data_IF_128344861829
#
_entry.id   IF_128344861829
#
_cell.length_a   1.000
_cell.length_b   1.000
_cell.length_c   1.000
_cell.angle_alpha   90.00
_cell.angle_beta   90.00
_cell.angle_gamma   90.00
#
_symmetry.space_group_name_H-M   'P 1'
#
loop_
_entity.id
_entity.type
_entity.pdbx_description
1 polymer ?
#
# COMPACT_ATOMS: atom_id res chain seq x y z
N UNK A 1 8.76 -9.91 32.37
CA UNK A 1 7.97 -8.79 31.90
C UNK A 1 7.14 -10.38 31.30
N UNK A 2 5.98 -10.99 31.34
CA UNK A 2 4.69 -11.33 30.72
C UNK A 2 4.39 -10.52 29.36
N UNK A 3 5.31 -11.32 28.06
CA UNK A 3 4.88 -10.47 27.02
C UNK A 3 3.31 -10.90 26.40
N UNK A 4 2.46 -10.40 27.00
CA UNK A 4 1.26 -10.44 26.73
C UNK A 4 1.09 -10.54 24.82
N UNK A 5 0.89 -11.39 24.53
CA UNK A 5 0.71 -11.66 22.55
C UNK A 5 0.09 -10.80 22.10
N UNK A 6 -1.05 -9.84 22.85
CA UNK A 6 -2.25 -8.92 22.15
C UNK A 6 -1.29 -7.49 22.26
N UNK A 7 -0.89 -7.00 23.60
CA UNK A 7 0.02 -5.84 23.62
C UNK A 7 0.94 -5.72 23.02
N UNK A 8 1.74 -6.68 22.72
CA UNK A 8 2.97 -6.79 21.69
C UNK A 8 2.73 -6.82 20.29
N UNK A 9 1.40 -7.15 19.88
CA UNK A 9 0.78 -7.22 18.82
C UNK A 9 0.44 -5.81 18.98
N UNK A 10 -0.21 -4.85 19.79
CA UNK A 10 -0.41 -3.31 19.55
C UNK A 10 0.55 -2.71 19.44
N UNK A 11 1.68 -3.06 20.08
CA UNK A 11 3.02 -1.85 20.23
C UNK A 11 3.48 -2.37 18.94
N UNK A 12 3.69 -3.23 18.14
CA UNK A 12 4.11 -2.94 16.83
C UNK A 12 3.05 -2.55 16.06
N UNK A 13 1.93 -2.62 15.95
CA UNK A 13 1.57 -2.03 15.10
C UNK A 13 1.02 -0.08 15.19
N UNK A 14 1.22 0.06 16.31
CA UNK A 14 1.77 1.96 16.95
C UNK A 14 3.03 2.37 16.10
N UNK A 15 3.98 1.01 16.41
CA UNK A 15 5.28 1.86 15.94
C UNK A 15 5.32 1.80 14.49
N UNK A 16 5.03 0.96 13.91
CA UNK A 16 4.38 0.82 12.52
C UNK A 16 4.23 2.26 11.93
N UNK A 17 2.78 2.70 12.75
CA UNK A 17 2.63 3.57 12.06
C UNK A 17 3.02 5.08 12.56
N UNK A 18 3.57 4.87 13.32
CA UNK A 18 4.62 6.26 13.93
C UNK A 18 5.80 6.14 13.18
N UNK A 19 6.23 5.38 12.11
CA UNK A 19 7.70 5.14 11.04
C UNK A 19 6.60 5.80 10.21
N UNK A 20 5.39 5.23 9.69
CA UNK A 20 5.38 5.73 8.74
C UNK A 20 4.62 7.12 8.55
N UNK A 21 4.10 7.51 9.69
CA UNK A 21 3.87 9.51 9.78
C UNK A 21 5.58 9.67 9.98
N UNK A 22 6.29 9.34 9.95
CA UNK A 22 8.01 10.04 10.34
C UNK A 22 8.23 9.67 8.94
N UNK A 23 8.10 9.47 7.86
CA UNK A 23 8.18 9.15 6.44
C UNK A 23 7.32 10.35 5.94
N UNK A 24 5.76 10.04 5.85
CA UNK A 24 5.07 11.25 5.62
C UNK A 24 5.55 12.51 5.78
N UNK A 25 6.34 13.05 7.47
CA UNK A 25 6.19 13.94 7.38
C UNK A 25 7.80 14.38 6.64
N UNK A 26 8.81 13.37 6.12
CA UNK A 26 10.18 13.51 5.75
C UNK A 26 9.51 13.84 3.94
N UNK A 27 8.59 13.34 3.68
CA UNK A 27 8.35 13.75 1.97
C UNK A 27 7.76 15.10 2.15
N UNK A 28 6.97 16.02 3.58
CA UNK A 28 7.00 16.93 3.36
C UNK A 28 7.75 18.23 3.18
N UNK A 29 9.57 17.58 3.32
CA UNK A 29 10.80 18.12 3.20
C UNK A 29 11.08 18.48 2.25
N UNK A 30 10.06 18.14 1.03
CA UNK A 30 10.51 17.42 -0.70
C UNK A 30 9.40 18.17 -1.73
N UNK A 31 9.53 18.03 -2.73
CA UNK A 31 8.56 18.82 -3.37
C UNK A 31 7.66 17.61 -4.14
N UNK A 32 7.57 16.19 -3.40
CA UNK A 32 6.91 15.22 -3.60
C UNK A 32 6.17 14.78 -2.10
N UNK A 33 4.84 14.92 -2.59
CA UNK A 33 3.78 14.08 -1.39
C UNK A 33 4.47 12.91 -1.21
N UNK A 34 4.33 11.78 0.04
CA UNK A 34 4.62 10.55 0.13
C UNK A 34 3.98 9.71 -0.95
N UNK A 35 2.61 9.76 -1.28
CA UNK A 35 2.43 8.63 -2.17
C UNK A 35 2.89 8.97 -3.63
N UNK A 36 2.96 10.34 -3.98
CA UNK A 36 3.60 10.67 -5.47
C UNK A 36 4.86 9.96 -5.48
N UNK A 37 6.00 10.51 -4.08
CA UNK A 37 7.40 9.71 -4.31
C UNK A 37 7.01 7.88 -4.68
N UNK A 38 6.13 7.58 -3.74
CA UNK A 38 5.98 6.24 -4.12
C UNK A 38 5.83 5.53 -5.49
N UNK A 39 5.23 6.18 -6.36
CA UNK A 39 4.54 6.03 -7.11
C UNK A 39 5.77 6.50 -8.04
N UNK A 40 6.64 7.40 -8.14
CA UNK A 40 7.94 7.76 -8.86
C UNK A 40 8.90 6.12 -8.88
N UNK A 41 9.01 5.81 -7.66
CA UNK A 41 10.16 4.73 -6.85
C UNK A 41 9.57 3.87 -7.84
N UNK A 42 8.56 3.52 -7.61
CA UNK A 42 8.11 2.00 -8.21
C UNK A 42 8.43 2.12 -9.35
N UNK A 43 7.79 3.14 -10.42
CA UNK A 43 8.08 3.75 -12.14
C UNK A 43 9.30 3.28 -12.10
N UNK A 44 10.29 3.74 -11.41
CA UNK A 44 12.11 3.85 -11.96
C UNK A 44 12.32 2.34 -11.52
N UNK A 45 12.10 2.01 -10.60
CA UNK A 45 12.53 0.49 -10.55
C UNK A 45 12.15 -0.43 -11.44
N UNK A 46 10.61 -0.45 -11.76
CA UNK A 46 9.91 -1.85 -11.75
C UNK A 46 9.46 -1.15 -13.68
N UNK A 47 9.54 -0.39 -14.36
CA UNK A 47 9.11 0.29 -15.29
C UNK A 47 7.39 1.02 -15.54
N UNK A 48 7.21 0.80 -16.67
CA UNK A 48 6.02 1.23 -16.58
C UNK A 48 5.22 0.19 -16.75
N UNK A 49 3.86 0.83 -15.64
CA UNK A 49 3.26 -0.28 -14.82
C UNK A 49 2.02 0.01 -14.55
N UNK A 50 0.45 -0.19 -14.74
CA UNK A 50 -0.59 -0.14 -14.27
C UNK A 50 -0.90 0.46 -12.94
N UNK A 51 -1.77 1.33 -13.32
CA UNK A 51 -1.42 1.56 -11.53
C UNK A 51 -2.24 0.61 -10.45
N UNK A 52 -2.93 -0.17 -10.74
CA UNK A 52 -3.63 -1.95 -10.08
C UNK A 52 -1.90 -2.32 -9.07
N UNK A 53 -1.63 -2.25 -10.50
CA UNK A 53 -0.11 -3.11 -9.68
C UNK A 53 0.94 -1.75 -8.45
N UNK A 54 1.18 -0.55 -8.74
CA UNK A 54 1.63 -0.34 -7.91
C UNK A 54 0.65 -0.13 -6.87
N UNK A 55 -0.95 0.00 -6.75
CA UNK A 55 -1.80 0.10 -5.74
C UNK A 55 -1.56 -1.36 -4.87
N UNK A 56 -0.93 -2.38 -5.53
CA UNK A 56 -1.23 -3.49 -5.16
C UNK A 56 0.16 -4.00 -4.03
N UNK A 57 1.31 -3.15 -5.06
CA UNK A 57 2.55 -3.56 -4.34
C UNK A 57 2.81 -2.59 -3.16
N UNK A 58 2.06 -1.53 -3.03
CA UNK A 58 2.26 -0.61 -1.71
C UNK A 58 1.23 -0.97 -0.32
N UNK A 59 0.27 -1.89 -0.97
CA UNK A 59 -1.11 -1.75 -0.17
C UNK A 59 -1.46 -0.52 0.11
N UNK A 60 -1.98 0.02 -0.82
CA UNK A 60 -2.71 1.17 -1.14
C UNK A 60 -3.65 1.19 -2.25
N UNK A 61 -4.76 1.87 -1.45
CA UNK A 61 -6.46 2.19 -2.06
C UNK A 61 -5.88 2.53 -3.23
N UNK A 62 -6.99 1.98 -4.11
CA UNK A 62 -6.95 2.69 -5.86
C UNK A 62 -7.29 4.07 -5.67
N UNK A 63 -8.21 4.61 -4.87
CA UNK A 63 -8.70 5.80 -4.85
C UNK A 63 -7.37 6.96 -3.92
N UNK A 64 -6.51 6.15 -3.50
CA UNK A 64 -5.12 7.39 -2.80
C UNK A 64 -4.50 7.03 -4.21
N UNK A 65 -4.41 6.45 -4.88
CA UNK A 65 -3.24 5.93 -5.80
C UNK A 65 -3.60 7.07 -6.90
N UNK A 66 -4.91 6.96 -7.28
CA UNK A 66 -5.69 7.99 -8.30
C UNK A 66 -5.67 9.36 -8.22
N UNK A 67 -5.65 9.71 -6.78
CA UNK A 67 -5.20 10.86 -6.72
C UNK A 67 -3.94 11.84 -6.74
N UNK A 68 -2.71 10.97 -6.56
CA UNK A 68 -1.66 11.08 -6.46
C UNK A 68 -1.14 11.00 -8.08
N UNK A 69 -1.80 10.23 -8.87
CA UNK A 69 -1.42 10.15 -10.21
C UNK A 69 -1.98 11.22 -10.65
N UNK A 70 -2.84 11.64 -10.55
CA UNK A 70 -4.00 12.92 -10.72
C UNK A 70 -2.67 14.28 -10.77
N UNK A 71 -2.41 14.19 -9.50
CA UNK A 71 -0.92 15.21 -9.36
C UNK A 71 0.05 14.83 -10.10
N UNK A 72 0.17 14.27 -10.05
CA UNK A 72 1.79 13.81 -11.09
C UNK A 72 1.39 13.90 -12.38
N UNK A 73 0.48 13.60 -13.35
CA UNK A 73 -0.13 14.22 -14.61
C UNK A 73 -0.03 15.76 -14.56
N UNK A 74 -0.79 16.39 -13.52
CA UNK A 74 -0.82 17.45 -13.56
C UNK A 74 0.70 18.41 -13.57
N UNK A 75 1.47 17.89 -12.91
CA UNK A 75 3.17 17.99 -13.05
C UNK A 75 3.61 17.68 -13.84
N UNK A 76 3.53 16.51 -14.95
CA UNK A 76 4.12 16.39 -16.22
C UNK A 76 5.39 15.54 -15.91
N UNK A 77 4.84 14.73 -14.22
CA UNK A 77 5.94 13.47 -13.94
C UNK A 77 5.51 12.29 -14.26
N UNK A 78 4.59 12.23 -14.93
CA UNK A 78 4.02 10.88 -15.70
C UNK A 78 3.23 11.32 -16.86
N UNK A 79 3.90 10.44 -17.88
CA UNK A 79 2.41 10.29 -18.66
C UNK A 79 1.36 8.67 -18.25
N UNK A 80 0.34 9.25 -18.96
CA UNK A 80 -0.17 7.46 -19.06
C UNK A 80 -0.95 7.82 -20.83
N UNK A 81 -0.40 6.28 -20.45
CA UNK A 81 -1.07 5.66 -22.21
C UNK A 81 -1.71 4.07 -22.20
N UNK A 82 -2.46 4.00 -22.95
CA UNK A 82 -3.23 2.32 -23.50
C UNK A 82 -2.19 1.30 -23.20
N UNK A 83 -3.02 0.79 -23.00
CA UNK A 83 -1.42 -1.23 -22.72
C UNK A 83 -2.02 -1.75 -24.33
N UNK A 84 -1.00 -1.50 -24.75
CA UNK A 84 -1.23 -2.67 -26.18
C UNK A 84 -1.77 -3.81 -26.15
N UNK A 85 -1.85 -4.36 -25.14
CA UNK A 85 -2.20 -6.22 -24.87
C UNK A 85 -3.72 -6.00 -24.60
N UNK A 86 -3.81 -4.95 -23.76
CA UNK A 86 -5.41 -4.62 -22.82
C UNK A 86 -6.19 -3.20 -23.27
N UNK A 87 -6.73 -2.80 -23.70
CA UNK A 87 -7.04 -1.52 -24.05
C UNK A 87 -7.96 -0.86 -22.98
N UNK A 88 -8.05 -1.45 -22.15
CA UNK A 88 -8.91 -1.12 -21.14
C UNK A 88 -8.27 -0.85 -19.42
N UNK A 89 -6.66 -0.90 -19.95
CA UNK A 89 -6.23 -0.52 -19.23
C UNK A 89 -5.05 0.56 -19.43
N UNK A 90 -4.91 1.04 -18.56
CA UNK A 90 -3.89 2.44 -18.37
C UNK A 90 -2.56 2.10 -18.04
N UNK A 91 -1.69 2.47 -18.43
CA UNK A 91 -0.27 2.09 -18.18
C UNK A 91 0.50 3.76 -17.31
N UNK A 92 0.86 3.91 -16.79
CA UNK A 92 1.86 4.75 -16.13
C UNK A 92 3.69 4.93 -16.46
N UNK A 93 3.85 5.84 -17.19
CA UNK A 93 5.17 5.90 -17.47
C UNK A 93 5.92 6.90 -16.77
N UNK A 94 7.28 7.35 -16.20
CA UNK A 94 7.75 8.47 -16.03
C UNK A 94 8.09 8.88 -17.54
N UNK A 95 8.29 10.36 -17.29
CA UNK A 95 8.90 11.22 -18.52
C UNK A 95 10.16 11.49 -17.91
N UNK A 96 10.88 12.47 -19.09
CA UNK A 96 12.16 12.48 -18.67
C UNK A 96 12.23 13.85 -17.23
N UNK A 97 11.10 14.95 -16.98
CA UNK A 97 11.15 15.90 -15.92
C UNK A 97 10.66 14.67 -14.73
N UNK A 98 10.16 13.71 -14.98
CA UNK A 98 9.81 12.46 -13.72
C UNK A 98 11.32 11.67 -13.14
N UNK A 99 12.09 11.74 -14.39
CA UNK A 99 13.37 11.06 -13.68
C UNK A 99 13.92 11.78 -13.22
N UNK A 100 14.19 13.35 -14.10
CA UNK A 100 14.64 14.58 -13.30
C UNK A 100 14.28 14.06 -11.59
N UNK A 101 13.36 14.49 -10.99
CA UNK A 101 12.70 14.87 -9.88
C UNK A 101 12.68 13.79 -9.03
N UNK A 102 12.75 12.43 -9.77
CA UNK A 102 13.20 11.26 -8.92
C UNK A 102 15.13 11.28 -8.20
N UNK A 103 16.12 11.77 -9.13
CA UNK A 103 17.42 11.79 -8.70
C UNK A 103 17.20 13.39 -7.94
N UNK A 104 16.42 14.00 -7.78
CA UNK A 104 16.29 15.01 -6.91
C UNK A 104 16.15 14.67 -6.07
N UNK A 105 14.85 14.28 -5.59
CA UNK A 105 14.24 13.62 -4.38
C UNK A 105 15.30 12.40 -3.61
N UNK A 106 16.01 11.95 -4.41
CA UNK A 106 16.77 10.34 -3.57
C UNK A 106 18.04 11.03 -3.31
N UNK A 107 18.71 12.07 -3.83
CA UNK A 107 20.02 12.86 -3.16
C UNK A 107 19.04 13.32 -1.68
N UNK A 108 18.53 13.86 -1.28
CA UNK A 108 17.69 14.42 -0.09
C UNK A 108 17.28 13.03 0.67
N UNK A 109 16.47 11.90 -0.32
CA UNK A 109 16.32 10.67 0.86
C UNK A 109 17.51 9.95 1.39
N UNK A 110 18.65 9.83 0.27
CA UNK A 110 19.26 8.72 0.39
C UNK A 110 20.36 9.24 2.04
N UNK A 111 20.71 10.54 1.91
CA UNK A 111 21.27 11.12 3.19
C UNK A 111 20.75 10.68 4.56
N UNK A 112 19.50 11.16 4.30
CA UNK A 112 18.57 11.08 5.65
C UNK A 112 18.05 9.22 5.85
N UNK A 113 18.39 8.50 4.91
CA UNK A 113 18.46 6.87 5.70
C UNK A 113 19.40 6.38 5.77
N UNK A 114 20.66 7.14 5.45
CA UNK A 114 21.79 6.81 5.40
C UNK A 114 22.33 6.87 7.33
N UNK A 115 22.19 8.30 7.62
CA UNK A 115 21.93 8.59 8.83
C UNK A 115 21.19 7.96 10.08
N UNK A 116 20.30 7.58 9.49
CA UNK A 116 19.03 6.49 10.50
C UNK A 116 19.60 5.33 10.36
N UNK A 117 20.24 4.64 9.03
CA UNK A 117 20.85 3.18 9.26
C UNK A 117 21.95 3.15 10.34
N UNK A 118 22.99 4.36 10.27
CA UNK A 118 24.22 4.57 10.69
C UNK A 118 23.87 4.76 12.39
N UNK A 119 23.08 5.50 12.43
CA UNK A 119 22.56 5.40 13.91
C UNK A 119 21.78 4.10 14.82
N UNK A 120 21.27 3.30 13.93
CA UNK A 120 20.86 2.19 13.94
C UNK A 120 21.28 0.70 14.23
N UNK A 121 22.30 0.91 13.47
CA UNK A 121 23.43 0.06 13.07
C UNK A 121 23.11 -0.89 11.77
N UNK A 122 23.91 -1.26 10.99
CA UNK A 122 23.46 -2.13 9.75
C UNK A 122 22.85 -3.28 10.00
N UNK A 123 23.73 -3.91 10.85
CA UNK A 123 23.49 -5.51 11.20
C UNK A 123 21.78 -5.80 11.71
N UNK A 124 21.52 -4.50 12.62
CA UNK A 124 19.96 -4.09 13.49
C UNK A 124 18.92 -4.09 12.57
N UNK A 125 19.25 -3.16 11.44
CA UNK A 125 18.48 -2.61 10.75
C UNK A 125 18.55 -3.85 9.40
N UNK A 126 19.39 -4.85 8.90
CA UNK A 126 19.29 -6.41 8.29
C UNK A 126 18.55 -7.24 8.66
N UNK A 127 18.20 -7.34 10.39
CA UNK A 127 17.50 -8.25 11.10
C UNK A 127 15.96 -7.49 10.95
N UNK A 128 15.98 -6.53 11.42
CA UNK A 128 14.91 -5.78 11.33
C UNK A 128 13.95 -5.75 10.05
N UNK A 129 14.45 -5.80 8.75
CA UNK A 129 14.17 -6.23 7.55
C UNK A 129 13.76 -7.44 7.41
N UNK A 130 14.04 -8.24 7.75
CA UNK A 130 13.69 -9.65 7.43
C UNK A 130 12.65 -9.96 8.54
N UNK A 131 12.69 -9.60 10.24
CA UNK A 131 11.71 -9.85 10.69
C UNK A 131 9.65 -8.96 10.00
N UNK A 132 10.56 -7.67 9.60
CA UNK A 132 9.11 -6.97 9.10
C UNK A 132 8.79 -8.06 7.91
N UNK A 133 9.61 -8.18 6.95
CA UNK A 133 8.89 -8.87 6.04
C UNK A 133 8.25 -10.27 6.25
N UNK A 134 8.92 -11.09 7.30
CA UNK A 134 7.99 -12.21 7.62
C UNK A 134 7.02 -11.64 8.67
N UNK A 135 6.76 -11.00 9.57
CA UNK A 135 5.56 -10.41 10.22
C UNK A 135 4.37 -10.00 8.73
N UNK A 136 4.98 -8.75 7.84
CA UNK A 136 4.12 -9.02 6.51
C UNK A 136 3.53 -10.23 6.08
N UNK A 137 4.05 -11.07 5.93
CA UNK A 137 3.47 -12.44 4.66
C UNK A 137 2.72 -12.96 6.21
N UNK A 138 2.92 -13.21 7.11
CA UNK A 138 2.04 -13.97 8.45
C UNK A 138 0.80 -12.83 8.29
N UNK A 139 0.65 -11.80 8.29
CA UNK A 139 -0.38 -10.58 8.67
C UNK A 139 -1.36 -10.80 7.32
N UNK A 140 -0.84 -11.22 5.98
CA UNK A 140 -1.63 -11.23 4.90
C UNK A 140 -2.14 -12.52 4.41
N UNK A 141 -1.41 -13.70 5.13
CA UNK A 141 -2.15 -14.95 5.01
C UNK A 141 -3.64 -14.73 6.33
N UNK A 142 -2.85 -14.15 7.45
CA UNK A 142 -4.23 -14.17 8.53
C UNK A 142 -4.76 -13.21 7.67
N UNK A 143 -5.16 -12.58 7.16
CA UNK A 143 -6.08 -11.33 6.43
C UNK A 143 -6.76 -12.05 5.90
N UNK A 144 -6.27 -13.07 5.01
CA UNK A 144 -6.71 -13.69 4.10
C UNK A 144 -8.15 -14.61 4.30
N UNK A 145 -7.10 -15.13 5.02
CA UNK A 145 -8.24 -16.28 5.91
C UNK A 145 -9.49 -15.80 6.54
N UNK A 146 -9.04 -14.40 6.86
CA UNK A 146 -10.26 -14.24 8.26
C UNK A 146 -11.31 -13.13 7.58
N UNK A 147 -11.07 -12.50 5.71
CA UNK A 147 -11.93 -12.36 4.42
C UNK A 147 -12.76 -13.65 4.43
N UNK A 148 -12.43 -14.72 4.47
CA UNK A 148 -13.03 -15.99 3.50
C UNK A 148 -13.74 -16.35 4.41
N UNK A 149 -13.76 -16.27 5.76
CA UNK A 149 -14.46 -16.69 6.89
C UNK A 149 -15.22 -15.68 7.15
N UNK A 150 -15.51 -14.72 6.69
CA UNK A 150 -16.28 -13.62 6.92
C UNK A 150 -17.12 -13.50 5.38
N UNK A 151 -16.88 -13.53 4.31
CA UNK A 151 -17.88 -14.10 3.24
C UNK A 151 -18.53 -14.88 3.18
N UNK A 152 -18.05 -16.53 3.85
CA UNK A 152 -18.74 -17.33 4.28
C UNK A 152 -20.15 -17.50 5.06
N UNK A 153 -19.55 -16.71 6.58
CA UNK A 153 -20.84 -15.90 7.27
C UNK A 153 -21.79 -14.87 6.49
N UNK A 154 -21.38 -14.41 5.93
CA UNK A 154 -22.42 -13.50 5.09
C UNK A 154 -23.29 -14.22 3.98
N UNK A 155 -22.58 -15.02 3.27
CA UNK A 155 -23.63 -15.83 2.26
C UNK A 155 -24.56 -16.91 2.99
N UNK A 156 -24.07 -17.48 4.12
CA UNK A 156 -24.51 -18.26 5.13
C UNK A 156 -26.16 -17.00 5.88
N UNK A 157 -25.98 -16.31 6.03
CA UNK A 157 -26.61 -15.24 6.68
C UNK A 157 -27.33 -14.84 5.43
N UNK A 158 -27.25 -14.54 4.23
CA UNK A 158 -28.16 -14.10 3.26
C UNK A 158 -29.25 -15.42 2.76
N UNK A 159 -28.42 -16.53 2.88
CA UNK A 159 -29.22 -18.02 2.82
C UNK A 159 -30.61 -18.23 3.53
N UNK A 160 -30.03 -17.55 5.25
CA UNK A 160 -30.89 -17.89 6.39
C UNK A 160 -32.13 -16.57 6.04
N UNK A 161 -31.67 -15.48 5.82
CA UNK A 161 -32.51 -14.42 5.68
C UNK A 161 -33.57 -14.75 4.41
N UNK A 162 -33.36 -15.66 3.30
CA UNK A 162 -33.78 -15.50 2.16
C UNK A 162 -34.86 -16.76 2.38
N UNK A 163 -35.00 -17.92 3.10
CA UNK A 163 -35.76 -18.70 3.72
C UNK A 163 -36.53 -18.11 4.83
N UNK A 164 -36.25 -17.16 5.90
CA UNK A 164 -37.35 -16.56 7.11
C UNK A 164 -38.63 -16.19 5.85
N UNK A 165 -37.95 -15.62 4.89
CA UNK A 165 -39.04 -14.67 3.84
C UNK A 165 -39.67 -15.41 3.30
N UNK A 166 -38.91 -16.26 2.72
CA UNK A 166 -39.81 -17.61 1.88
C UNK A 166 -40.73 -18.04 3.10
N UNK A 167 -40.38 -17.92 4.18
CA UNK A 167 -41.62 -19.18 5.21
C UNK A 167 -42.38 -18.49 5.28
N UNK A 168 -42.62 -16.48 5.88
CA UNK A 168 -43.36 -15.30 6.12
C UNK A 168 -44.59 -15.19 5.01
N UNK A 169 -44.46 -15.66 3.71
CA UNK A 169 -45.23 -15.72 2.41
C UNK A 169 -46.18 -16.36 3.01
N UNK A 170 -46.98 -16.10 4.26
CA UNK A 170 -48.10 -16.81 4.26
C UNK A 170 -49.66 -17.19 3.51
N UNK A 171 -50.59 -17.59 3.22
CA UNK A 171 -51.52 -18.00 2.22
C UNK A 171 -51.64 -16.83 1.74
N UNK A 172 -51.56 -16.67 0.57
CA UNK A 172 -52.14 -15.63 -0.50
C UNK A 172 -53.76 -15.92 -0.57
N UNK A 173 -54.79 -15.20 0.11
CA UNK A 173 -55.97 -15.36 -0.17
C UNK A 173 -56.40 -14.79 -1.23
#
# INVERSE_FOLDING_TARGET
MKNDPQELARSIVVSSEKIKNYSVQFSKLGDLAYNEMLIIDYLAEFGDSPQKDIAKYHAISKQTINLSVKSLLKNRYVDLYQSPDNKKEKILKLTDKGNVMKRYSNLSRSKQHARIIDSFGLEKAALLEILLKEYEAIMGNVLTDEMEKHKEKTRRFKILEKNEIELWEGPRK
#
